data_IF_218308490486
#
_entry.id   IF_218308490486
#
_cell.length_a   1.000
_cell.length_b   1.000
_cell.length_c   1.000
_cell.angle_alpha   90.00
_cell.angle_beta   90.00
_cell.angle_gamma   90.00
#
_symmetry.space_group_name_H-M   'P 1'
#
loop_
_entity.id
_entity.type
_entity.pdbx_description
1 polymer ?
#
# COMPACT_ATOMS: atom_id res chain seq x y z
N UNK A 1 -2.42 -24.55 8.23
CA UNK A 1 -3.17 -23.24 7.42
C UNK A 1 -3.65 -22.04 8.30
N UNK A 2 -3.32 -20.67 8.24
CA UNK A 2 -2.82 -19.38 9.17
C UNK A 2 -4.31 -19.56 9.67
N UNK A 3 -4.97 -18.73 10.53
CA UNK A 3 -6.32 -18.37 10.75
C UNK A 3 -6.44 -17.56 10.28
N UNK A 4 -7.63 -17.38 9.55
CA UNK A 4 -8.40 -16.09 9.03
C UNK A 4 -9.22 -15.72 9.93
N UNK A 5 -8.92 -14.06 10.07
CA UNK A 5 -9.60 -13.20 11.13
C UNK A 5 -10.68 -12.54 9.83
N UNK A 6 -11.57 -12.40 10.40
CA UNK A 6 -12.52 -10.95 9.51
C UNK A 6 -12.55 -9.75 9.92
N UNK A 7 -12.58 -9.07 8.42
CA UNK A 7 -12.08 -7.79 8.64
C UNK A 7 -13.16 -7.10 8.00
N UNK A 8 -13.61 -6.12 7.75
CA UNK A 8 -14.05 -5.19 6.82
C UNK A 8 -13.30 -4.25 5.56
N UNK A 9 -13.84 -4.56 4.38
CA UNK A 9 -12.59 -4.23 3.00
C UNK A 9 -13.62 -2.80 2.83
N UNK A 10 -12.95 -1.25 2.02
CA UNK A 10 -13.72 -0.57 2.08
C UNK A 10 -13.33 -0.47 0.43
N UNK A 11 -14.52 -0.18 0.01
CA UNK A 11 -15.13 -0.30 -1.67
C UNK A 11 -15.43 1.02 -2.39
N UNK A 12 -14.72 1.71 -3.34
CA UNK A 12 -15.64 2.82 -4.04
C UNK A 12 -16.44 2.13 -5.18
N UNK A 13 -17.77 2.87 -4.56
CA UNK A 13 -18.61 2.47 -5.17
C UNK A 13 -19.09 4.42 -6.05
N UNK A 14 -19.69 4.07 -7.29
CA UNK A 14 -20.14 5.61 -7.90
C UNK A 14 -21.05 5.92 -7.74
N UNK A 15 -20.87 7.24 -7.05
CA UNK A 15 -22.39 7.93 -6.92
C UNK A 15 -23.23 7.76 -8.31
N UNK A 16 -24.63 7.64 -8.24
CA UNK A 16 -25.87 7.62 -8.88
C UNK A 16 -25.69 8.95 -9.58
N UNK A 17 -25.95 10.17 -9.28
CA UNK A 17 -25.91 11.42 -8.99
C UNK A 17 -24.62 11.60 -10.08
N UNK A 18 -23.67 10.75 -10.31
CA UNK A 18 -22.44 11.38 -11.08
C UNK A 18 -22.65 10.57 -12.68
N UNK A 19 -21.75 11.31 -13.79
CA UNK A 19 -22.26 11.33 -15.62
C UNK A 19 -21.31 10.12 -15.24
N UNK A 20 -22.45 8.45 -16.23
CA UNK A 20 -21.35 7.53 -16.20
C UNK A 20 -20.01 7.32 -16.69
N UNK A 21 -20.32 8.20 -18.00
CA UNK A 21 -18.73 8.57 -18.46
C UNK A 21 -17.04 9.22 -17.74
N UNK A 22 -17.67 10.14 -16.33
CA UNK A 22 -16.87 10.58 -15.93
C UNK A 22 -15.80 9.88 -14.74
N UNK A 23 -14.98 10.10 -15.03
CA UNK A 23 -13.78 8.77 -14.40
C UNK A 23 -13.82 9.36 -12.63
N UNK A 24 -13.63 8.57 -12.06
CA UNK A 24 -13.65 8.80 -10.42
C UNK A 24 -12.62 8.93 -9.97
N UNK A 25 -12.44 10.19 -9.17
CA UNK A 25 -11.65 11.21 -8.76
C UNK A 25 -11.86 11.64 -7.34
N UNK A 26 -10.69 11.98 -6.54
CA UNK A 26 -10.56 12.59 -4.98
C UNK A 26 -9.38 13.28 -5.42
N UNK A 27 -9.50 14.99 -4.70
CA UNK A 27 -8.88 15.52 -4.97
C UNK A 27 -8.02 15.29 -3.72
N UNK A 28 -6.18 15.63 -3.27
CA UNK A 28 -5.26 15.73 -2.51
C UNK A 28 -5.40 17.19 -1.82
N UNK A 29 -5.98 18.19 -2.62
CA UNK A 29 -6.14 19.56 -2.20
C UNK A 29 -7.18 20.06 -1.80
N UNK A 30 -7.32 21.43 -1.26
CA UNK A 30 -8.80 22.24 -0.96
C UNK A 30 -9.68 22.13 -2.24
N UNK A 31 -10.77 21.33 -2.49
CA UNK A 31 -11.51 21.65 -3.53
C UNK A 31 -12.02 22.93 -3.30
N UNK A 32 -11.73 23.59 -5.24
CA UNK A 32 -12.70 25.05 -4.71
C UNK A 32 -14.46 25.28 -4.48
N UNK A 33 -14.79 26.03 -4.06
CA UNK A 33 -16.43 26.45 -3.72
C UNK A 33 -17.10 25.42 -4.82
N UNK A 34 -18.31 24.95 -4.37
CA UNK A 34 -19.40 24.27 -4.90
C UNK A 34 -18.56 22.98 -5.76
N UNK A 35 -17.47 22.87 -6.12
CA UNK A 35 -16.58 21.21 -6.38
C UNK A 35 -16.47 20.24 -5.22
N UNK A 36 -16.68 18.98 -5.66
CA UNK A 36 -16.57 18.11 -4.58
C UNK A 36 -15.48 17.56 -4.44
N UNK A 37 -14.93 17.05 -3.08
CA UNK A 37 -13.57 16.90 -2.83
C UNK A 37 -13.26 15.23 -3.97
N UNK A 38 -14.88 14.66 -4.01
CA UNK A 38 -14.25 13.52 -4.44
C UNK A 38 -15.63 13.39 -5.53
N UNK A 39 -15.95 12.33 -6.62
CA UNK A 39 -17.27 12.27 -6.81
C UNK A 39 -17.77 10.60 -6.83
N UNK A 40 -17.22 9.79 -5.80
CA UNK A 40 -17.59 8.63 -5.31
C UNK A 40 -17.95 8.72 -3.48
N UNK A 41 -19.16 7.20 -3.58
CA UNK A 41 -19.02 7.05 -2.02
C UNK A 41 -17.76 5.64 -1.59
N UNK A 42 -17.65 5.51 -0.73
CA UNK A 42 -17.31 4.34 0.04
C UNK A 42 -17.62 3.97 0.93
N UNK A 43 -18.19 2.37 0.21
CA UNK A 43 -18.91 1.79 1.53
C UNK A 43 -17.94 0.67 1.85
N UNK A 44 -18.07 0.13 2.95
CA UNK A 44 -17.74 -1.15 3.91
C UNK A 44 -18.35 -2.35 3.20
N UNK A 45 -17.50 -3.11 3.35
CA UNK A 45 -17.99 -4.88 3.04
C UNK A 45 -17.67 -5.68 4.23
N UNK A 46 -18.35 -5.93 5.09
CA UNK A 46 -17.80 -6.78 6.32
C UNK A 46 -17.74 -8.59 6.04
N UNK A 47 -17.48 -8.84 6.53
CA UNK A 47 -16.96 -10.58 6.71
C UNK A 47 -16.05 -10.69 5.56
N UNK A 48 -14.95 -9.89 5.45
CA UNK A 48 -14.23 -10.68 4.53
C UNK A 48 -13.23 -11.50 5.33
N UNK A 49 -12.32 -12.49 4.41
CA UNK A 49 -11.70 -13.61 5.30
C UNK A 49 -10.37 -12.99 4.95
N UNK A 50 -9.38 -12.62 5.55
CA UNK A 50 -8.54 -12.24 5.76
C UNK A 50 -7.63 -13.17 6.05
N UNK A 51 -5.97 -13.38 5.37
CA UNK A 51 -5.78 -14.55 5.69
C UNK A 51 -4.21 -13.91 5.38
N UNK A 52 -3.28 -14.03 7.23
CA UNK A 52 -1.76 -13.90 7.44
C UNK A 52 -0.88 -14.15 6.14
N UNK A 53 -0.85 -13.53 5.19
CA UNK A 53 0.09 -13.75 3.62
C UNK A 53 1.55 -13.67 4.11
N UNK A 54 1.70 -13.25 5.36
CA UNK A 54 3.42 -13.52 5.84
C UNK A 54 3.76 -15.14 6.48
N UNK A 55 2.50 -15.85 6.53
CA UNK A 55 2.46 -17.57 7.15
C UNK A 55 2.12 -18.06 6.17
N UNK A 56 1.73 -17.93 4.33
CA UNK A 56 1.97 -18.47 3.49
C UNK A 56 3.08 -19.12 2.73
N UNK A 57 3.04 -20.18 2.41
CA UNK A 57 4.12 -20.98 1.57
C UNK A 57 3.93 -20.66 0.14
N UNK A 58 4.45 -19.46 -0.23
CA UNK A 58 4.27 -18.18 -1.89
C UNK A 58 5.70 -18.59 -2.05
N UNK A 59 5.47 -19.35 -3.14
CA UNK A 59 7.18 -19.23 -3.88
C UNK A 59 7.00 -18.23 -5.29
N UNK A 60 8.04 -17.42 -5.70
CA UNK A 60 8.20 -16.49 -6.52
C UNK A 60 8.03 -16.92 -7.94
N UNK A 61 8.50 -18.04 -7.95
CA UNK A 61 8.52 -18.87 -9.27
C UNK A 61 7.11 -18.76 -9.91
N UNK A 62 6.01 -19.63 -8.95
CA UNK A 62 4.56 -20.08 -9.02
C UNK A 62 3.44 -18.85 -8.76
N UNK A 63 4.05 -17.58 -8.30
CA UNK A 63 2.90 -16.48 -7.96
C UNK A 63 3.40 -15.09 -8.62
N UNK A 64 4.47 -15.20 -8.83
CA UNK A 64 5.24 -14.01 -9.31
C UNK A 64 5.66 -13.15 -7.80
N UNK A 65 5.32 -13.44 -6.68
CA UNK A 65 5.72 -12.78 -5.30
C UNK A 65 6.13 -13.69 -4.20
N UNK A 66 6.97 -13.41 -3.45
CA UNK A 66 7.42 -13.98 -2.41
C UNK A 66 7.57 -13.36 -1.14
N UNK A 67 7.86 -14.05 0.18
CA UNK A 67 8.00 -13.49 1.57
C UNK A 67 9.60 -13.82 1.53
N UNK A 68 10.36 -12.67 1.32
CA UNK A 68 11.61 -12.67 2.40
C UNK A 68 11.61 -12.32 3.66
N UNK A 69 11.94 -12.61 4.62
CA UNK A 69 12.57 -12.78 6.22
C UNK A 69 13.84 -11.73 6.37
N UNK A 70 13.89 -10.55 7.13
CA UNK A 70 14.66 -9.97 7.65
C UNK A 70 15.07 -10.33 9.17
N UNK A 71 16.34 -10.26 9.68
CA UNK A 71 16.19 -10.27 11.25
C UNK A 71 16.26 -9.03 11.61
N UNK A 72 15.01 -9.22 12.29
CA UNK A 72 14.55 -7.68 12.94
C UNK A 72 14.94 -8.03 14.32
N UNK A 73 15.90 -8.74 15.10
CA UNK A 73 15.93 -8.99 16.42
C UNK A 73 16.83 -7.19 16.75
N UNK A 74 17.53 -6.48 16.15
CA UNK A 74 18.45 -5.54 16.38
C UNK A 74 17.56 -4.37 15.84
N UNK A 75 16.39 -4.47 15.39
CA UNK A 75 15.49 -3.50 14.89
C UNK A 75 14.44 -2.83 15.43
N UNK A 76 15.08 -1.49 15.99
CA UNK A 76 13.85 -1.02 17.01
C UNK A 76 13.25 -0.18 16.37
N UNK A 77 11.46 0.31 16.43
CA UNK A 77 11.31 1.54 15.85
C UNK A 77 11.60 2.67 15.83
N UNK A 78 12.47 3.24 16.63
CA UNK A 78 13.06 4.30 16.81
C UNK A 78 14.71 4.86 16.00
N UNK A 79 14.55 3.45 15.30
CA UNK A 79 16.15 3.35 14.78
C UNK A 79 16.15 3.79 13.22
N UNK A 80 14.56 4.18 12.46
CA UNK A 80 13.91 4.73 11.26
C UNK A 80 13.87 5.69 11.44
N UNK A 81 13.57 6.68 12.22
CA UNK A 81 14.48 8.04 12.23
C UNK A 81 15.85 8.50 12.24
N UNK A 82 16.68 7.69 12.14
CA UNK A 82 17.81 7.92 11.75
C UNK A 82 18.29 7.19 10.48
N UNK A 83 18.05 8.80 9.60
CA UNK A 83 18.66 7.98 7.60
C UNK A 83 20.27 7.42 7.67
N UNK A 84 20.90 7.48 9.05
CA UNK A 84 22.42 7.05 8.93
C UNK A 84 22.41 6.14 9.27
N UNK A 85 21.87 5.35 10.40
CA UNK A 85 21.55 4.25 10.78
C UNK A 85 20.61 2.59 9.76
N UNK A 86 19.58 3.70 8.90
CA UNK A 86 19.07 3.23 7.74
C UNK A 86 20.22 3.13 6.76
N UNK A 87 20.82 3.58 6.40
CA UNK A 87 22.11 3.51 5.20
C UNK A 87 23.02 2.45 5.93
N UNK A 88 23.77 2.52 7.02
CA UNK A 88 24.36 1.41 7.56
C UNK A 88 24.50 0.45 7.99
N UNK A 89 22.65 0.21 8.60
CA UNK A 89 22.52 -0.98 9.42
C UNK A 89 21.10 -1.88 8.32
N UNK A 90 20.16 -0.98 7.96
CA UNK A 90 18.55 -1.74 7.67
C UNK A 90 18.81 -2.03 6.05
N UNK A 91 19.72 -0.96 5.20
CA UNK A 91 19.55 -1.25 3.99
C UNK A 91 21.21 -2.62 3.47
N UNK A 92 22.03 -2.64 3.85
CA UNK A 92 22.81 -3.81 4.05
C UNK A 92 22.15 -4.72 4.32
N UNK A 93 21.34 -5.07 5.75
CA UNK A 93 20.35 -6.48 6.19
C UNK A 93 19.24 -6.84 4.89
N UNK A 94 18.61 -5.82 4.50
CA UNK A 94 17.57 -6.05 3.35
C UNK A 94 18.79 -5.95 2.12
N UNK A 95 19.41 -5.49 1.41
CA UNK A 95 19.96 -6.01 0.32
C UNK A 95 20.82 -7.73 0.37
N UNK A 96 20.93 -8.67 1.35
CA UNK A 96 21.40 -9.46 1.88
C UNK A 96 19.97 -10.62 2.02
N UNK A 97 19.31 -10.02 2.55
CA UNK A 97 17.88 -10.98 2.49
C UNK A 97 17.07 -10.91 0.94
N UNK A 98 16.95 -9.40 0.40
CA UNK A 98 16.81 -10.20 -1.04
C UNK A 98 17.79 -10.94 -1.86
N UNK A 99 19.21 -10.66 -1.49
CA UNK A 99 20.00 -11.93 -2.75
C UNK A 99 19.46 -12.91 -2.53
N UNK A 100 19.45 -13.54 -1.04
CA UNK A 100 19.00 -14.59 -0.84
C UNK A 100 17.73 -15.09 -1.47
N UNK A 101 17.09 -14.43 -0.98
CA UNK A 101 15.62 -14.56 -1.47
C UNK A 101 15.55 -14.85 -2.79
N UNK A 102 15.90 -13.90 -3.58
CA UNK A 102 15.50 -14.11 -4.89
C UNK A 102 16.99 -14.74 -6.15
N UNK A 103 17.87 -15.55 -5.52
CA UNK A 103 19.40 -16.00 -5.63
C UNK A 103 19.90 -15.32 -6.28
N UNK A 104 19.61 -13.71 -6.54
CA UNK A 104 20.56 -12.56 -7.04
C UNK A 104 22.01 -12.43 -6.99
N UNK A 105 22.54 -12.52 -7.73
CA UNK A 105 24.44 -12.39 -7.68
C UNK A 105 24.28 -10.72 -6.89
N UNK A 106 23.94 -9.76 -7.01
CA UNK A 106 23.85 -8.37 -6.37
C UNK A 106 22.10 -7.73 -6.61
N UNK A 107 22.24 -6.96 -5.82
CA UNK A 107 20.91 -6.11 -5.88
C UNK A 107 21.44 -4.71 -5.51
N UNK A 108 20.85 -3.40 -6.25
CA UNK A 108 21.68 -1.92 -5.86
C UNK A 108 20.44 -1.66 -5.63
N UNK A 109 19.98 -0.93 -4.21
CA UNK A 109 18.78 -0.06 -3.71
C UNK A 109 19.35 1.92 -4.27
N UNK A 110 18.72 1.94 -5.07
CA UNK A 110 19.06 3.29 -5.77
C UNK A 110 18.47 4.62 -4.64
N UNK A 111 17.38 4.49 -4.34
CA UNK A 111 16.42 5.31 -3.65
C UNK A 111 15.68 4.89 -2.32
N UNK A 112 15.24 5.94 -1.44
CA UNK A 112 14.27 4.86 -0.06
C UNK A 112 13.90 5.94 0.36
N UNK A 113 12.61 5.85 0.45
CA UNK A 113 11.59 6.44 1.32
C UNK A 113 10.75 5.83 2.83
N UNK A 114 10.73 6.61 3.88
CA UNK A 114 10.31 6.19 4.99
C UNK A 114 9.08 6.37 4.80
N UNK A 115 7.87 5.90 4.69
CA UNK A 115 6.44 6.09 5.19
C UNK A 115 5.97 6.29 6.35
N UNK A 116 5.90 7.05 7.03
CA UNK A 116 5.08 7.06 8.58
C UNK A 116 3.82 7.33 8.44
N UNK A 117 2.95 6.38 9.62
CA UNK A 117 1.59 6.64 9.40
C UNK A 117 1.33 7.91 10.68
N UNK A 118 0.62 8.48 10.69
CA UNK A 118 0.13 9.38 11.94
C UNK A 118 -0.56 8.64 13.05
N UNK A 119 0.04 9.48 13.98
CA UNK A 119 -0.60 8.45 15.07
C UNK A 119 -2.51 8.27 15.51
N UNK A 120 -2.47 9.22 14.93
CA UNK A 120 -4.11 9.12 14.60
C UNK A 120 -4.74 8.37 13.80
N UNK A 121 -4.05 7.60 12.50
CA UNK A 121 -4.88 6.65 11.65
C UNK A 121 -5.37 5.36 12.46
N UNK A 122 -6.57 5.40 11.82
CA UNK A 122 -7.19 5.08 10.53
C UNK A 122 -7.75 6.62 10.52
N UNK A 123 -8.16 7.54 11.89
CA UNK A 123 -8.88 8.67 11.53
C UNK A 123 -8.42 9.56 12.55
N UNK A 124 -7.95 10.81 11.38
CA UNK A 124 -7.92 12.29 11.64
C UNK A 124 -8.25 12.80 12.83
N UNK A 125 -7.47 13.44 13.70
CA UNK A 125 -8.46 14.08 14.31
C UNK A 125 -8.67 15.52 13.66
N UNK A 126 -9.87 16.23 14.02
CA UNK A 126 -10.15 17.37 13.85
C UNK A 126 -9.03 18.44 13.95
N UNK A 127 -8.50 19.16 12.75
CA UNK A 127 -7.34 20.14 12.79
C UNK A 127 -5.88 19.50 13.04
N UNK A 128 -5.70 18.50 12.98
CA UNK A 128 -4.98 17.44 12.22
C UNK A 128 -3.95 18.02 10.90
N UNK A 129 -2.63 18.42 11.00
CA UNK A 129 -2.24 18.78 10.07
C UNK A 129 -1.17 17.43 9.76
N UNK A 130 -0.96 16.58 8.88
CA UNK A 130 -0.58 15.82 8.20
C UNK A 130 -0.05 15.76 7.12
N UNK A 131 0.53 16.81 6.55
CA UNK A 131 1.14 17.55 5.49
C UNK A 131 1.99 16.60 5.17
N UNK A 132 3.12 16.00 6.08
CA UNK A 132 4.31 15.63 5.42
C UNK A 132 4.06 14.08 6.32
N UNK A 133 2.90 13.35 5.94
CA UNK A 133 3.01 11.59 6.27
C UNK A 133 1.49 11.50 5.43
N UNK A 134 2.31 11.20 4.14
CA UNK A 134 1.32 9.95 3.26
C UNK A 134 0.61 9.04 3.62
N UNK A 135 -0.58 9.41 4.45
CA UNK A 135 -1.39 8.16 5.26
C UNK A 135 -1.32 6.78 4.17
N UNK A 136 -1.80 5.59 4.66
CA UNK A 136 -1.61 4.76 4.00
C UNK A 136 -3.45 4.77 3.90
N UNK A 137 -3.30 3.96 2.35
CA UNK A 137 -4.97 4.41 2.15
C UNK A 137 -5.66 2.85 2.57
N UNK A 138 -6.73 3.64 3.04
CA UNK A 138 -7.71 2.81 3.42
C UNK A 138 -8.82 1.60 2.32
N UNK A 139 -8.62 2.28 1.29
CA UNK A 139 -9.77 1.95 0.31
C UNK A 139 -9.28 1.00 -0.70
N UNK A 140 -9.87 -0.03 -0.85
CA UNK A 140 -9.20 -0.90 -2.52
C UNK A 140 -9.30 -0.14 -3.47
N UNK A 141 -8.58 -0.11 -3.86
CA UNK A 141 -9.03 0.36 -5.61
C UNK A 141 -9.59 -1.17 -6.22
N UNK A 142 -10.36 -0.88 -6.89
CA UNK A 142 -10.40 -2.17 -8.30
C UNK A 142 -10.93 -1.25 -9.19
N UNK A 143 -9.34 -1.72 -9.88
CA UNK A 143 -9.08 -1.27 -11.48
C UNK A 143 -10.44 -1.63 -12.09
N UNK A 144 -10.91 -0.89 -13.51
CA UNK A 144 -11.78 -2.01 -13.97
C UNK A 144 -10.73 -3.33 -14.87
N UNK A 145 -11.09 -4.22 -14.77
CA UNK A 145 -10.19 -5.10 -15.43
C UNK A 145 -10.58 -4.39 -17.07
N UNK A 146 -9.67 -3.97 -17.39
CA UNK A 146 -8.62 -3.52 -18.81
C UNK A 146 -9.85 -4.59 -19.84
N UNK A 147 -11.03 -3.80 -20.71
CA UNK A 147 -11.36 -4.47 -22.03
C UNK A 147 -9.63 -4.74 -22.54
N UNK A 148 -9.85 -5.56 -23.06
CA UNK A 148 -9.19 -6.22 -23.91
C UNK A 148 -8.64 -5.21 -24.90
N UNK A 149 -7.16 -4.39 -24.73
CA UNK A 149 -7.04 -3.77 -26.34
C UNK A 149 -6.05 -4.37 -26.99
N UNK A 150 -6.45 -4.99 -27.77
CA UNK A 150 -5.49 -5.85 -28.59
C UNK A 150 -4.22 -4.93 -29.07
N UNK A 151 -3.37 -5.54 -29.24
CA UNK A 151 -1.70 -4.98 -29.35
C UNK A 151 -1.46 -4.73 -31.01
N UNK A 152 -2.48 -3.98 -31.37
CA UNK A 152 -1.99 -3.88 -33.24
C UNK A 152 -0.85 -3.50 -33.33
N UNK A 153 0.25 -4.53 -34.00
CA UNK A 153 1.39 -3.92 -34.53
C UNK A 153 1.31 -3.51 -35.56
N UNK A 154 1.56 -2.18 -35.32
CA UNK A 154 2.54 -1.45 -36.47
C UNK A 154 4.19 -0.94 -36.10
#
# INVERSE_FOLDING_TARGET
MGEAILGSIRYVKKNEATDPNEKGYILHYKAPEGFPQNNFSIEPYDGVKIRNLRKSNIQYEDHGIKIATIDSSQMRPENFDDDDWIEKVYLPELHRSLCEALGAKDVTIFDWMLRKRAVSFPKRNIGEKNEDQAQPSLSAHIGPLSTYIPWDGD
#
